data_IF_244347114133
#
_entry.id   IF_244347114133
#
_cell.length_a   1.000
_cell.length_b   1.000
_cell.length_c   1.000
_cell.angle_alpha   90.00
_cell.angle_beta   90.00
_cell.angle_gamma   90.00
#
_symmetry.space_group_name_H-M   'P 1'
#
loop_
_entity.id
_entity.type
_entity.pdbx_description
1 polymer ?
#
# COMPACT_ATOMS: atom_id res chain seq x y z
N UNK A 1 21.32 -16.93 3.92
CA UNK A 1 20.44 -17.50 3.97
C UNK A 1 19.30 -17.00 4.63
N UNK A 2 19.50 -17.44 6.70
CA UNK A 2 18.30 -16.52 7.36
C UNK A 2 18.48 -14.99 7.97
N UNK A 3 19.78 -14.33 7.62
CA UNK A 3 19.77 -12.97 7.63
C UNK A 3 18.64 -12.68 6.36
N UNK A 4 19.04 -13.02 5.24
CA UNK A 4 18.31 -12.55 3.93
C UNK A 4 17.10 -12.59 4.40
N UNK A 5 16.13 -13.49 4.72
CA UNK A 5 15.29 -13.75 5.17
C UNK A 5 14.46 -12.97 6.54
N UNK A 6 15.17 -12.30 7.32
CA UNK A 6 15.25 -11.74 8.28
C UNK A 6 15.38 -10.13 7.71
N UNK A 7 16.00 -9.98 7.34
CA UNK A 7 16.04 -8.56 6.68
C UNK A 7 14.40 -8.53 5.56
N UNK A 8 13.67 -9.28 4.64
CA UNK A 8 12.57 -9.43 3.79
C UNK A 8 11.34 -8.79 5.03
N UNK A 9 11.31 -9.78 6.55
CA UNK A 9 10.41 -9.77 6.80
C UNK A 9 10.48 -8.37 7.99
N UNK A 10 11.72 -7.91 8.00
CA UNK A 10 11.67 -6.22 8.81
C UNK A 10 10.98 -5.39 7.74
N UNK A 11 11.45 -5.66 6.30
CA UNK A 11 10.99 -4.58 5.11
C UNK A 11 9.24 -4.73 5.57
N UNK A 12 9.08 -5.85 5.60
CA UNK A 12 7.55 -6.28 5.26
C UNK A 12 7.14 -5.94 6.63
N UNK A 13 7.56 -5.91 7.55
CA UNK A 13 6.60 -5.10 8.90
C UNK A 13 6.68 -3.58 9.03
N UNK A 14 8.04 -2.98 8.04
CA UNK A 14 8.16 -1.30 7.96
C UNK A 14 7.10 -0.67 6.55
N UNK A 15 7.56 -1.62 5.32
CA UNK A 15 6.38 -1.15 4.69
C UNK A 15 4.44 -1.24 5.08
N UNK A 16 4.11 -2.21 6.04
CA UNK A 16 2.90 -2.74 6.60
C UNK A 16 2.56 -1.30 7.59
N UNK A 17 3.58 -0.59 8.14
CA UNK A 17 3.63 0.50 9.09
C UNK A 17 3.79 1.74 8.16
N UNK A 18 4.37 1.63 6.77
CA UNK A 18 4.00 2.69 6.17
C UNK A 18 2.59 3.18 5.17
N UNK A 19 2.06 1.67 5.02
CA UNK A 19 0.94 1.51 4.62
C UNK A 19 -0.06 2.32 5.14
N UNK A 20 0.14 1.84 6.80
CA UNK A 20 -1.30 2.08 7.95
C UNK A 20 -0.82 3.48 8.01
N UNK A 21 -0.19 4.22 8.11
CA UNK A 21 0.64 5.42 8.37
C UNK A 21 -0.31 6.12 7.32
N UNK A 22 -0.20 6.12 6.36
CA UNK A 22 -0.67 6.67 5.09
C UNK A 22 -2.26 6.83 5.37
N UNK A 23 -2.71 6.19 5.88
CA UNK A 23 -4.67 5.77 6.62
C UNK A 23 -4.31 6.69 8.07
N UNK A 24 -4.33 6.86 8.41
CA UNK A 24 -4.29 7.62 9.88
C UNK A 24 -3.39 9.14 9.54
N UNK A 25 -2.57 9.52 8.80
CA UNK A 25 -2.24 10.86 8.52
C UNK A 25 -3.43 11.38 7.42
N UNK A 26 -4.24 10.74 6.61
CA UNK A 26 -5.17 10.95 6.33
C UNK A 26 -6.55 11.27 7.02
N UNK A 27 -6.30 10.33 8.00
CA UNK A 27 -7.88 10.46 8.86
C UNK A 27 -7.43 11.65 9.64
N UNK A 28 -6.43 11.86 10.36
CA UNK A 28 -5.74 13.41 10.38
C UNK A 28 -6.14 14.60 9.90
N UNK A 29 -5.62 13.95 8.86
CA UNK A 29 -6.06 15.92 7.98
C UNK A 29 -7.04 15.96 8.07
N UNK A 30 -8.23 14.83 7.87
CA UNK A 30 -9.55 15.05 7.52
C UNK A 30 -10.66 14.96 9.04
N UNK A 31 -9.75 15.53 10.36
CA UNK A 31 -10.23 16.32 11.24
C UNK A 31 -10.47 15.43 12.45
N UNK A 32 -9.74 14.11 12.23
CA UNK A 32 -9.70 12.67 13.27
C UNK A 32 -8.11 12.60 13.97
N UNK A 33 -8.02 13.89 14.96
CA UNK A 33 -7.30 13.24 15.74
C UNK A 33 -6.96 12.43 16.29
N UNK A 34 -7.44 11.54 16.63
CA UNK A 34 -7.32 10.33 17.72
C UNK A 34 -6.65 9.27 16.69
N UNK A 35 -7.35 9.11 15.49
CA UNK A 35 -6.42 8.06 14.49
C UNK A 35 -5.45 7.93 14.82
N UNK A 36 -5.13 5.99 15.39
CA UNK A 36 -4.03 5.25 14.88
C UNK A 36 -4.26 4.31 14.54
N UNK A 37 -2.78 3.41 14.26
CA UNK A 37 -3.35 1.68 13.59
C UNK A 37 -2.50 0.89 14.74
N UNK A 38 -2.81 0.08 14.72
CA UNK A 38 -2.31 -1.16 15.23
C UNK A 38 -1.61 -2.34 14.47
N UNK A 39 -0.58 -3.12 14.68
CA UNK A 39 -0.37 -4.22 13.96
C UNK A 39 -0.47 -5.03 14.51
N UNK A 40 -0.90 -5.36 15.79
CA UNK A 40 -1.70 -6.25 16.09
C UNK A 40 -2.85 -5.48 16.89
N UNK A 41 -4.03 -5.93 16.65
CA UNK A 41 -4.79 -5.73 17.52
C UNK A 41 -5.78 -7.12 17.76
N UNK A 42 -6.48 -6.93 18.95
CA UNK A 42 -7.21 -8.10 19.52
C UNK A 42 -8.48 -7.24 20.51
N UNK A 43 -9.76 -8.29 19.71
CA UNK A 43 -10.84 -7.24 20.20
C UNK A 43 -11.49 -8.04 19.42
N UNK A 44 -13.08 -8.36 20.59
CA UNK A 44 -14.08 -9.57 20.90
C UNK A 44 -13.14 -11.18 20.47
N UNK A 45 -12.20 -11.39 20.73
CA UNK A 45 -11.56 -12.59 20.53
C UNK A 45 -10.89 -13.20 19.02
N UNK A 46 -11.26 -11.69 18.55
CA UNK A 46 -10.37 -12.31 16.80
C UNK A 46 -9.24 -11.37 17.19
N UNK A 47 -8.35 -11.71 16.38
CA UNK A 47 -6.65 -10.98 16.39
C UNK A 47 -6.90 -10.35 14.75
N UNK A 48 -6.95 -9.34 14.89
CA UNK A 48 -6.49 -8.48 13.74
C UNK A 48 -5.04 -8.05 13.25
N UNK A 49 -4.76 -8.39 11.95
CA UNK A 49 -3.03 -7.75 12.17
C UNK A 49 -3.69 -6.32 11.38
N UNK A 50 -2.53 -5.33 11.66
CA UNK A 50 -2.39 -4.56 10.70
C UNK A 50 -3.77 -3.61 10.20
N UNK A 51 -4.26 -3.21 10.81
CA UNK A 51 -5.34 -2.09 11.34
C UNK A 51 -5.69 -1.03 11.50
N UNK A 52 -6.03 0.47 10.92
CA UNK A 52 -6.20 1.49 11.57
C UNK A 52 -7.61 2.25 11.98
N UNK A 53 -7.53 2.15 13.04
CA UNK A 53 -8.85 3.02 13.41
C UNK A 53 -8.92 4.17 13.12
N UNK A 54 -9.98 4.13 12.13
CA UNK A 54 -10.80 5.23 11.71
C UNK A 54 -12.13 4.76 11.37
N UNK A 55 -13.27 5.49 12.17
CA UNK A 55 -14.42 5.14 12.12
C UNK A 55 -14.88 6.16 10.86
N UNK A 56 -15.11 5.15 9.01
CA UNK A 56 -15.47 5.74 8.35
C UNK A 56 -17.15 6.64 8.54
N UNK A 57 -17.96 6.19 9.28
CA UNK A 57 -19.49 6.90 9.29
C UNK A 57 -19.00 8.17 9.69
N UNK A 58 -17.83 8.57 10.41
CA UNK A 58 -17.77 10.56 10.41
C UNK A 58 -16.92 10.94 9.71
N UNK A 59 -17.01 10.33 8.33
CA UNK A 59 -16.04 10.95 7.03
C UNK A 59 -17.60 11.14 5.96
N UNK A 60 -17.25 12.06 5.24
CA UNK A 60 -18.38 12.46 4.47
C UNK A 60 -17.39 11.31 2.96
N UNK A 61 -18.24 10.92 1.90
CA UNK A 61 -17.61 10.04 1.00
C UNK A 61 -16.29 10.31 0.16
N UNK A 62 -16.40 11.32 0.09
CA UNK A 62 -14.87 12.27 -0.51
C UNK A 62 -14.01 11.80 0.21
N UNK A 63 -13.99 11.84 1.74
CA UNK A 63 -13.13 11.78 2.63
C UNK A 63 -12.76 10.45 2.91
N UNK A 64 -13.55 9.42 2.73
CA UNK A 64 -13.51 7.78 2.56
C UNK A 64 -13.06 7.67 1.27
N UNK A 65 -13.02 8.05 0.32
CA UNK A 65 -12.43 7.80 -0.61
C UNK A 65 -11.15 7.86 -0.35
N UNK A 66 -10.18 9.16 -0.01
CA UNK A 66 -9.41 10.07 0.31
C UNK A 66 -8.49 8.94 1.20
N UNK A 67 -9.17 8.62 2.30
CA UNK A 67 -8.22 7.40 3.57
C UNK A 67 -8.49 6.26 2.96
N UNK A 68 -9.45 5.99 2.50
CA UNK A 68 -9.38 4.46 1.79
C UNK A 68 -7.82 4.37 0.44
N UNK A 69 -7.98 5.19 0.05
CA UNK A 69 -6.62 5.43 -1.40
C UNK A 69 -5.31 5.79 -0.35
N UNK A 70 -5.22 6.54 1.18
CA UNK A 70 -3.77 7.11 1.05
C UNK A 70 -3.03 5.96 1.74
N UNK A 71 -2.99 4.76 2.52
CA UNK A 71 -2.06 4.03 2.40
C UNK A 71 -0.86 3.97 1.30
N UNK A 72 -1.97 3.31 0.18
CA UNK A 72 -1.23 2.85 -1.11
C UNK A 72 -0.73 3.73 -1.72
N UNK A 73 -1.38 5.42 -1.57
CA UNK A 73 -0.78 6.39 -1.97
C UNK A 73 0.46 7.02 -1.64
N UNK A 74 0.73 6.29 0.19
CA UNK A 74 1.87 6.89 1.02
C UNK A 74 2.80 6.10 0.60
N UNK A 75 2.42 4.78 0.50
CA UNK A 75 3.94 3.71 0.27
C UNK A 75 4.26 4.50 -1.20
N UNK A 76 3.37 4.48 -2.13
CA UNK A 76 3.68 4.77 -3.63
C UNK A 76 5.12 6.47 -3.29
N UNK A 77 4.54 7.36 -2.67
CA UNK A 77 5.19 8.56 -2.47
C UNK A 77 6.78 7.82 -1.68
N UNK A 78 6.92 6.69 -0.42
CA UNK A 78 8.02 6.58 -0.30
C UNK A 78 8.61 5.97 -1.26
N UNK A 79 8.34 5.15 -2.08
CA UNK A 79 9.10 4.77 -3.03
C UNK A 79 9.51 5.78 -4.13
N UNK A 80 9.31 6.68 -4.54
CA UNK A 80 9.50 7.80 -5.22
C UNK A 80 10.81 8.40 -4.65
N UNK A 81 10.33 8.54 -3.27
CA UNK A 81 11.62 9.36 -2.46
C UNK A 81 12.35 8.61 -2.53
N UNK A 82 12.18 7.19 -1.85
CA UNK A 82 13.68 6.23 -2.20
C UNK A 82 14.59 6.09 -3.53
N UNK A 83 13.43 6.01 -4.66
CA UNK A 83 14.08 6.11 -5.68
C UNK A 83 15.31 7.67 -5.77
N UNK A 84 15.04 8.46 -5.85
CA UNK A 84 15.62 9.82 -6.08
C UNK A 84 16.39 9.67 -4.92
N UNK A 85 16.51 9.27 -3.82
CA UNK A 85 17.41 9.34 -2.15
C UNK A 85 18.42 8.28 -3.37
N UNK A 86 18.11 6.86 -3.90
CA UNK A 86 18.82 5.68 -4.06
C UNK A 86 20.04 6.45 -5.38
N UNK A 87 19.51 7.60 -6.32
CA UNK A 87 20.49 8.02 -7.36
C UNK A 87 21.22 9.06 -6.20
N UNK A 88 21.00 9.40 -5.42
CA UNK A 88 22.24 9.88 -4.39
C UNK A 88 23.25 9.72 -4.06
N UNK A 89 22.77 8.28 -3.23
CA UNK A 89 23.50 7.01 -2.81
C UNK A 89 24.13 6.11 -3.50
N UNK A 90 24.55 6.15 -5.14
CA UNK A 90 25.07 5.43 -6.00
C UNK A 90 26.76 5.01 -5.67
N UNK A 91 27.30 6.05 -4.55
CA UNK A 91 28.68 6.29 -4.71
C UNK A 91 29.11 5.38 -3.53
N UNK A 92 28.38 4.63 -2.65
CA UNK A 92 28.82 4.06 -1.47
C UNK A 92 28.21 2.21 -1.25
N UNK A 93 29.73 1.67 -1.55
CA UNK A 93 29.42 0.20 -1.86
C UNK A 93 27.93 -0.78 -0.89
N UNK A 94 27.32 -0.84 -0.83
CA UNK A 94 26.18 -1.63 -0.73
C UNK A 94 26.25 -2.28 0.63
N UNK A 95 25.80 -1.19 1.50
CA UNK A 95 25.20 -1.59 2.89
C UNK A 95 25.17 -3.40 3.04
N UNK A 96 25.61 -3.66 4.33
CA UNK A 96 24.95 -5.26 4.68
C UNK A 96 23.04 -5.26 4.98
N UNK A 97 22.18 -4.06 4.23
CA UNK A 97 21.03 -4.22 4.70
C UNK A 97 20.40 -4.26 3.34
N UNK A 98 21.30 -4.51 1.48
CA UNK A 98 21.12 -4.46 0.87
C UNK A 98 19.75 -5.00 0.22
N UNK A 99 19.13 -6.33 1.29
CA UNK A 99 18.29 -7.31 0.78
C UNK A 99 17.03 -6.29 1.23
N UNK A 100 16.90 -6.03 2.63
CA UNK A 100 15.94 -5.01 3.10
C UNK A 100 15.39 -3.98 2.36
N UNK A 101 16.51 -3.23 1.97
CA UNK A 101 16.09 -1.90 1.06
C UNK A 101 15.40 -2.27 -0.35
N UNK A 102 15.55 -3.33 -1.17
CA UNK A 102 15.86 -3.63 -1.74
C UNK A 102 13.70 -4.22 -2.13
N UNK A 103 13.82 -5.03 -0.81
CA UNK A 103 12.69 -5.51 -0.59
C UNK A 103 11.47 -4.83 0.40
N UNK A 104 11.82 -3.58 0.58
CA UNK A 104 11.50 -2.39 1.22
C UNK A 104 10.66 -1.59 -0.38
N UNK A 105 11.68 -1.01 -1.00
CA UNK A 105 11.48 -0.64 -2.22
C UNK A 105 10.66 -1.61 -3.22
N UNK A 106 10.20 -2.46 -3.32
CA UNK A 106 9.09 -3.22 -4.13
C UNK A 106 8.33 -3.33 -3.60
N UNK A 107 7.82 -3.57 -2.42
CA UNK A 107 6.85 -3.55 -1.57
C UNK A 107 6.00 -2.31 -1.66
N UNK A 108 6.71 -1.37 -1.60
CA UNK A 108 5.98 0.07 -1.81
C UNK A 108 6.13 0.53 -3.08
N UNK A 109 6.64 -0.60 -3.84
CA UNK A 109 6.53 0.34 -5.43
C UNK A 109 4.91 -1.36 -5.88
N UNK A 110 4.66 -1.65 -5.14
CA UNK A 110 4.17 -2.76 -5.89
C UNK A 110 2.46 -2.94 -5.09
N UNK A 111 2.33 -1.76 -3.93
CA UNK A 111 1.32 -2.15 -2.81
C UNK A 111 0.30 -1.68 -3.87
N UNK A 112 0.01 -1.08 -4.67
CA UNK A 112 -1.21 -1.09 -5.58
C UNK A 112 -2.10 -2.18 -6.28
N UNK A 113 -1.07 -2.26 -6.97
CA UNK A 113 -1.31 -3.49 -7.63
C UNK A 113 -1.28 -4.69 -6.81
N UNK A 114 -0.58 -5.39 -5.94
CA UNK A 114 -1.17 -6.20 -5.22
C UNK A 114 -2.78 -6.39 -4.39
N UNK A 115 -2.64 -5.07 -3.62
CA UNK A 115 -4.35 -4.77 -3.37
C UNK A 115 -5.53 -4.73 -4.79
N UNK A 116 -5.08 -4.39 -5.62
CA UNK A 116 -6.20 -4.16 -6.56
C UNK A 116 -5.98 -6.16 -7.38
N UNK A 117 -5.12 -6.62 -6.99
CA UNK A 117 -4.96 -8.17 -7.67
C UNK A 117 -5.65 -8.62 -6.25
N UNK A 118 -5.33 -8.43 -5.44
CA UNK A 118 -6.25 -9.57 -4.53
C UNK A 118 -7.69 -9.32 -4.58
N UNK A 119 -7.92 -7.66 -4.80
CA UNK A 119 -9.35 -7.77 -4.76
C UNK A 119 -10.16 -8.22 -5.75
N UNK A 120 -9.36 -8.30 -7.03
CA UNK A 120 -10.02 -8.43 -8.45
C UNK A 120 -10.23 -10.33 -8.19
N UNK A 121 -9.41 -10.89 -7.53
CA UNK A 121 -8.47 -12.39 -7.08
C UNK A 121 -10.38 -12.65 -6.40
N UNK A 122 -10.53 -11.95 -5.52
CA UNK A 122 -10.92 -12.48 -4.30
C UNK A 122 -12.81 -12.34 -4.45
N UNK A 123 -12.59 -10.90 -5.21
CA UNK A 123 -14.31 -10.62 -4.73
C UNK A 123 -15.42 -11.19 -6.45
N UNK A 124 -14.09 -11.11 -7.45
CA UNK A 124 -15.13 -11.69 -8.77
C UNK A 124 -14.27 -12.99 -9.25
N UNK A 125 -13.07 -13.67 -8.80
CA UNK A 125 -12.81 -14.59 -9.43
C UNK A 125 -13.90 -16.38 -7.83
N UNK A 126 -13.16 -15.70 -6.51
CA UNK A 126 -13.21 -16.57 -5.46
C UNK A 126 -14.86 -16.34 -4.94
N UNK A 127 -15.45 -15.04 -5.18
CA UNK A 127 -16.67 -14.71 -4.76
C UNK A 127 -16.32 -14.27 -3.38
N UNK A 128 -15.48 -14.65 -2.34
CA UNK A 128 -15.60 -14.54 -1.08
C UNK A 128 -15.55 -12.82 -0.53
N UNK A 129 -16.40 -12.61 0.13
CA UNK A 129 -17.14 -11.09 1.07
C UNK A 129 -15.86 -10.50 1.33
N UNK A 130 -14.91 -9.51 0.50
CA UNK A 130 -13.57 -9.01 0.80
C UNK A 130 -13.88 -8.19 1.97
N UNK A 131 -14.59 -7.75 2.72
CA UNK A 131 -14.78 -6.77 3.73
C UNK A 131 -14.63 -5.23 3.79
N UNK A 132 -14.09 -4.99 4.80
CA UNK A 132 -13.94 -3.28 4.82
C UNK A 132 -12.35 -3.04 4.42
N UNK A 133 -11.50 -3.56 2.79
CA UNK A 133 -10.65 -3.33 2.68
C UNK A 133 -10.65 -2.25 1.44
N UNK A 134 -9.51 -1.66 1.96
CA UNK A 134 -8.95 0.10 1.10
C UNK A 134 -9.47 0.28 -0.25
N UNK A 135 -8.61 -0.38 -1.66
CA UNK A 135 -9.32 -0.33 -2.56
C UNK A 135 -10.51 -0.73 -3.24
N UNK A 136 -11.66 -2.00 -2.16
CA UNK A 136 -12.81 -1.90 -1.92
C UNK A 136 -13.96 -1.60 -1.94
N UNK A 137 -13.14 -0.10 -0.50
CA UNK A 137 -14.02 0.56 -0.22
C UNK A 137 -14.32 1.87 -0.85
N UNK A 138 -12.70 2.34 -1.27
CA UNK A 138 -12.18 3.38 -2.13
C UNK A 138 -13.21 3.11 -3.70
N UNK A 139 -13.54 2.03 -4.28
CA UNK A 139 -14.92 2.01 -5.07
C UNK A 139 -15.77 1.72 -4.68
N UNK A 140 -16.24 1.17 -4.16
CA UNK A 140 -17.44 1.89 -3.25
C UNK A 140 -18.44 3.13 -3.14
N UNK A 141 -17.09 3.82 -2.45
CA UNK A 141 -17.85 5.24 -1.78
C UNK A 141 -17.69 6.14 -3.40
N UNK A 142 -16.65 5.48 -4.18
CA UNK A 142 -16.23 6.06 -5.47
C UNK A 142 -17.70 6.12 -6.26
N UNK A 143 -18.51 4.72 -6.30
CA UNK A 143 -19.52 4.52 -6.75
C UNK A 143 -20.75 5.23 -6.06
N UNK A 144 -20.95 5.54 -4.90
CA UNK A 144 -22.14 6.52 -4.12
C UNK A 144 -21.65 8.37 -4.74
N UNK A 145 -20.60 8.36 -4.98
CA UNK A 145 -20.01 9.72 -5.40
C UNK A 145 -20.41 10.02 -6.86
N UNK A 146 -20.28 9.47 -8.22
CA UNK A 146 -20.46 9.80 -9.61
C UNK A 146 -21.00 8.80 -9.87
N UNK A 147 -22.09 7.83 -9.44
CA UNK A 147 -23.17 6.81 -9.75
C UNK A 147 -22.55 5.89 -10.68
N UNK A 148 -21.13 5.96 -11.03
CA UNK A 148 -20.79 4.67 -11.91
C UNK A 148 -20.29 3.70 -11.03
N UNK A 149 -20.76 2.22 -11.48
CA UNK A 149 -20.78 0.44 -10.74
C UNK A 149 -19.30 0.64 -10.37
N UNK A 150 -19.35 0.17 -9.51
CA UNK A 150 -18.02 -0.83 -8.42
C UNK A 150 -17.10 -0.79 -9.70
N UNK A 151 -17.17 -1.94 -10.47
CA UNK A 151 -16.57 -2.72 -11.55
C UNK A 151 -15.63 -1.61 -12.38
N UNK A 152 -16.52 -0.74 -12.99
CA UNK A 152 -15.78 0.39 -13.63
C UNK A 152 -14.86 0.85 -12.66
N UNK A 153 -14.61 1.02 -11.09
CA UNK A 153 -13.51 1.83 -10.67
C UNK A 153 -12.16 0.72 -10.26
N UNK A 154 -12.67 -0.67 -10.31
CA UNK A 154 -11.54 -1.61 -10.06
C UNK A 154 -10.64 -1.96 -11.35
N UNK A 155 -11.90 -1.83 -12.76
CA UNK A 155 -10.99 -2.05 -13.83
C UNK A 155 -9.66 -0.64 -14.23
N UNK A 156 -10.31 0.62 -13.74
CA UNK A 156 -9.54 1.76 -13.75
C UNK A 156 -8.15 1.51 -12.79
N UNK A 157 -8.79 1.00 -11.59
CA UNK A 157 -7.30 1.25 -10.85
C UNK A 157 -6.49 0.03 -10.98
N UNK A 158 -6.83 -1.16 -11.67
CA UNK A 158 -6.07 -2.34 -12.16
C UNK A 158 -5.49 -1.68 -13.57
N UNK A 159 -6.24 -1.20 -14.63
CA UNK A 159 -5.35 -0.28 -15.52
C UNK A 159 -4.33 0.20 -15.35
N UNK A 160 -4.82 1.50 -13.87
CA UNK A 160 -3.71 2.14 -13.26
C UNK A 160 -2.34 1.51 -12.54
N UNK A 161 -2.47 0.23 -11.80
CA UNK A 161 -2.04 -0.56 -11.33
C UNK A 161 -0.88 -1.35 -12.19
N UNK A 162 -1.61 -1.43 -13.04
CA UNK A 162 -0.63 -2.51 -14.16
C UNK A 162 -0.21 -1.19 -15.16
N UNK A 163 -0.11 -0.50 -15.43
CA UNK A 163 0.57 0.91 -16.21
C UNK A 163 1.91 1.18 -15.40
N UNK A 164 1.53 1.14 -13.82
CA UNK A 164 2.58 1.58 -12.83
C UNK A 164 3.54 0.13 -13.00
N UNK A 165 2.93 -0.56 -13.23
CA UNK A 165 3.76 -1.89 -12.86
C UNK A 165 4.94 -1.72 -14.26
N UNK A 166 4.05 -2.00 -15.81
CA UNK A 166 4.94 -1.69 -17.02
C UNK A 166 5.96 -0.58 -16.90
N UNK A 167 5.45 0.62 -16.64
CA UNK A 167 6.54 2.10 -16.41
C UNK A 167 7.66 1.76 -14.99
N UNK A 168 7.20 1.00 -14.08
CA UNK A 168 8.23 1.43 -12.45
C UNK A 168 8.66 -0.39 -13.65
N UNK A 169 8.55 -1.47 -13.62
CA UNK A 169 9.41 -2.29 -13.19
C UNK A 169 10.98 -2.39 -14.01
N UNK A 170 11.17 -1.61 -15.24
CA UNK A 170 12.65 -1.16 -15.84
C UNK A 170 13.11 -0.20 -14.83
N UNK A 171 12.66 0.72 -14.25
CA UNK A 171 13.17 1.33 -13.62
C UNK A 171 14.00 1.08 -12.11
N UNK A 172 12.77 -0.45 -12.00
CA UNK A 172 13.20 -1.20 -10.47
C UNK A 172 13.89 -1.64 -11.03
N UNK A 173 14.05 -2.43 -12.49
CA UNK A 173 15.18 -3.56 -12.47
C UNK A 173 16.26 -2.78 -12.61
N UNK A 174 16.59 -1.95 -13.60
CA UNK A 174 17.62 -0.97 -13.25
C UNK A 174 18.50 -0.36 -11.70
N UNK A 175 17.67 -0.29 -11.07
CA UNK A 175 18.08 0.38 -9.50
C UNK A 175 18.50 -1.12 -8.95
N UNK A 176 18.00 -2.06 -9.42
CA UNK A 176 18.69 -3.45 -8.46
C UNK A 176 19.19 -3.68 -8.94
N UNK A 177 19.80 -3.82 -10.31
CA UNK A 177 20.82 -4.24 -10.87
C UNK A 177 22.31 -3.41 -11.05
N UNK A 178 22.36 -2.10 -11.06
CA UNK A 178 23.03 -1.51 -10.57
C UNK A 178 23.64 -1.18 -9.40
N UNK A 179 23.29 -2.16 -8.31
CA UNK A 179 23.56 -2.34 -7.06
C UNK A 179 23.96 -4.11 -7.22
N UNK A 180 24.11 -4.79 -7.51
CA UNK A 180 24.39 -6.19 -7.98
C UNK A 180 25.90 -6.02 -8.56
N UNK A 181 26.02 -5.38 -9.59
CA UNK A 181 26.98 -4.83 -10.42
C UNK A 181 28.53 -4.09 -9.60
#
# INVERSE_FOLDING_TARGET
MLSHVLQFFAALIVFVCIHEMGHVIAARICGYRHARFHLVQIKDGKVTLAVTDAPLHLFSDRQNIWISMAGVLGTRFCAEVMLLGTQVFSGEKTSWMATFWISLFLLLRTDLFLYTLRNILGRYLLRTPQGDQDISLAAMFLEKTTGRPEHFWFVLLGGLALLELCLGLPRMMDAVLSRLT
#
